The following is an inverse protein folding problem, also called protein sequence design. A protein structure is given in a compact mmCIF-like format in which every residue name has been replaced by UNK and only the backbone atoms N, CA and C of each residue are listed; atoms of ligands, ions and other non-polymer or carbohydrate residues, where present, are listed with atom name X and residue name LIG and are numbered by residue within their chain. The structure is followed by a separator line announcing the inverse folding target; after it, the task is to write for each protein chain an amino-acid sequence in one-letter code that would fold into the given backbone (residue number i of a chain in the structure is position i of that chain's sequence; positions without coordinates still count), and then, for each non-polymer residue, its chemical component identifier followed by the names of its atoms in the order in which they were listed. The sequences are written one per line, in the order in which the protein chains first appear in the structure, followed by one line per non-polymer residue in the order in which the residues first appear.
data_IF_271681879127
#
_entry.id   IF_271681879127
#
_cell.length_a   1.000
_cell.length_b   1.000
_cell.length_c   1.000
_cell.angle_alpha   90.00
_cell.angle_beta   90.00
_cell.angle_gamma   90.00
#
_symmetry.space_group_name_H-M   'P 1'
#
loop_
_entity.id
_entity.type
_entity.pdbx_description
1 polymer ?
#
# COMPACT_ATOMS: atom_id res chain seq x y z
N UNK A 1 -17.46 -36.70 -1.08
CA UNK A 1 -18.49 -36.35 -2.05
C UNK A 1 -19.59 -35.40 -0.76
N UNK A 2 -19.96 -35.90 -0.05
CA UNK A 2 -20.88 -35.25 0.88
C UNK A 2 -20.29 -34.81 1.89
N UNK A 3 -19.60 -35.64 2.60
CA UNK A 3 -18.85 -34.80 3.25
C UNK A 3 -17.76 -33.04 3.15
N UNK A 4 -17.29 -33.44 1.60
CA UNK A 4 -16.90 -32.26 1.51
C UNK A 4 -17.77 -30.89 1.35
N UNK A 5 -19.12 -30.78 1.13
CA UNK A 5 -20.02 -30.07 0.85
C UNK A 5 -20.06 -29.54 2.24
N UNK A 6 -19.96 -30.41 3.34
CA UNK A 6 -20.53 -30.09 4.41
C UNK A 6 -19.76 -29.07 5.43
N UNK A 7 -18.36 -29.42 4.75
CA UNK A 7 -17.36 -28.55 5.13
C UNK A 7 -17.00 -27.80 4.68
N UNK A 8 -17.66 -27.00 3.57
CA UNK A 8 -17.53 -25.87 2.85
C UNK A 8 -18.58 -25.22 3.79
N UNK A 9 -19.87 -25.81 3.83
CA UNK A 9 -21.08 -25.08 4.20
C UNK A 9 -20.33 -24.51 5.95
N UNK A 10 -20.18 -25.02 6.64
CA UNK A 10 -19.75 -24.99 7.73
C UNK A 10 -18.87 -23.73 7.88
N UNK A 11 -18.01 -23.86 7.43
CA UNK A 11 -16.35 -22.91 7.10
C UNK A 11 -17.32 -21.69 6.81
N UNK A 12 -17.87 -21.40 5.75
CA UNK A 12 -18.64 -20.36 4.67
C UNK A 12 -19.48 -19.61 5.52
N UNK A 13 -20.22 -20.26 6.23
CA UNK A 13 -21.23 -20.10 6.99
C UNK A 13 -20.70 -19.23 8.28
N UNK A 14 -19.51 -19.70 8.57
CA UNK A 14 -18.96 -18.92 9.83
C UNK A 14 -18.30 -17.58 9.57
N UNK A 15 -17.73 -17.65 7.85
CA UNK A 15 -16.76 -16.30 7.86
C UNK A 15 -17.51 -15.20 7.18
N UNK A 16 -18.71 -15.26 7.20
CA UNK A 16 -19.47 -14.01 6.08
C UNK A 16 -20.51 -13.16 7.35
N UNK A 17 -20.50 -12.01 7.15
CA UNK A 17 -22.06 -11.84 8.02
C UNK A 17 -23.29 -11.25 7.00
N UNK A 18 -23.03 -11.15 5.51
CA UNK A 18 -23.60 -10.67 4.69
C UNK A 18 -24.36 -12.45 3.54
N UNK A 19 -25.86 -12.24 3.60
CA UNK A 19 -26.59 -13.15 3.14
C UNK A 19 -25.93 -13.36 1.44
N UNK A 20 -25.30 -14.60 1.59
CA UNK A 20 -24.85 -15.13 -0.16
C UNK A 20 -25.11 -16.61 -0.40
N UNK A 21 -24.79 -17.40 -1.45
CA UNK A 21 -25.02 -18.25 -1.99
C UNK A 21 -23.78 -19.22 -2.33
N UNK A 22 -24.20 -20.37 -2.26
CA UNK A 22 -22.75 -21.60 -2.44
C UNK A 22 -23.72 -22.25 -3.65
N UNK A 23 -22.52 -22.53 -4.87
CA UNK A 23 -23.08 -22.74 -6.15
C UNK A 23 -21.89 -23.76 -6.36
N UNK A 24 -22.11 -25.22 -5.93
CA UNK A 24 -21.61 -26.40 -6.11
C UNK A 24 -20.89 -26.55 -7.44
N UNK A 25 -19.95 -27.64 -7.49
CA UNK A 25 -19.52 -28.46 -8.92
C UNK A 25 -20.61 -29.50 -9.62
N UNK A 26 -21.65 -29.96 -8.76
CA UNK A 26 -22.84 -30.50 -9.16
C UNK A 26 -24.28 -29.83 -9.58
N UNK A 27 -23.86 -28.68 -9.41
CA UNK A 27 -25.02 -27.51 -9.89
C UNK A 27 -25.94 -27.09 -8.42
N UNK A 28 -25.61 -27.88 -7.51
CA UNK A 28 -26.60 -27.45 -6.51
C UNK A 28 -25.93 -26.32 -5.73
N UNK A 29 -27.09 -25.25 -5.83
CA UNK A 29 -27.15 -24.18 -4.99
C UNK A 29 -27.59 -24.16 -4.02
N UNK A 30 -26.79 -23.47 -2.79
CA UNK A 30 -27.71 -23.06 -1.21
C UNK A 30 -27.59 -22.18 -1.08
N UNK A 31 -28.14 -21.12 0.04
CA UNK A 31 -28.02 -20.09 0.51
C UNK A 31 -28.61 -19.79 2.03
N UNK A 32 -27.93 -18.64 2.45
CA UNK A 32 -26.78 -18.54 3.74
C UNK A 32 -27.30 -17.41 4.27
N UNK A 33 -28.12 -16.74 5.16
CA UNK A 33 -27.95 -15.46 5.58
C UNK A 33 -29.66 -15.33 5.29
N UNK A 34 -30.68 -14.20 5.57
CA UNK A 34 -31.78 -14.01 5.29
C UNK A 34 -31.34 -12.41 4.46
N UNK A 35 -32.87 -12.50 3.79
CA UNK A 35 -32.84 -11.18 2.91
C UNK A 35 -32.37 -11.69 1.26
N UNK A 36 -31.99 -10.59 0.87
CA UNK A 36 -30.81 -11.38 -1.05
C UNK A 36 -29.67 -11.40 -0.99
N UNK A 37 -29.21 -12.05 -0.89
CA UNK A 37 -28.03 -12.45 -1.61
C UNK A 37 -26.88 -11.13 -2.06
N UNK A 38 -26.22 -10.75 -1.27
CA UNK A 38 -25.11 -10.14 -2.04
C UNK A 38 -24.16 -10.51 -2.84
N UNK A 39 -24.02 -11.86 -2.60
CA UNK A 39 -22.99 -12.41 -3.87
C UNK A 39 -23.17 -13.97 -3.50
N UNK A 40 -22.31 -14.95 -4.85
CA UNK A 40 -22.57 -16.43 -4.59
C UNK A 40 -21.33 -16.26 -4.96
N UNK A 41 -20.45 -17.23 -4.57
CA UNK A 41 -19.26 -18.11 -4.26
C UNK A 41 -19.80 -19.63 -5.15
N UNK A 42 -18.74 -19.70 -6.68
CA UNK A 42 -19.00 -20.95 -6.70
C UNK A 42 -17.72 -21.76 -6.89
N UNK A 43 -17.97 -22.79 -6.86
CA UNK A 43 -17.15 -24.21 -6.67
C UNK A 43 -16.96 -25.07 -8.14
N UNK A 44 -16.26 -24.87 -8.72
CA UNK A 44 -16.24 -25.45 -9.78
C UNK A 44 -15.94 -27.00 -9.76
N UNK A 45 -14.67 -27.03 -8.66
CA UNK A 45 -14.19 -28.35 -8.31
C UNK A 45 -14.08 -28.14 -7.00
N UNK A 46 -13.49 -29.67 -6.08
CA UNK A 46 -13.33 -29.59 -5.05
C UNK A 46 -12.25 -29.24 -4.85
N UNK A 47 -12.30 -27.84 -3.50
CA UNK A 47 -10.47 -27.93 -3.17
C UNK A 47 -9.82 -28.60 -1.78
N UNK A 48 -9.11 -28.52 -1.37
CA UNK A 48 -8.57 -29.48 -0.52
C UNK A 48 -8.60 -28.71 1.22
N UNK A 49 -9.70 -29.64 1.97
CA UNK A 49 -9.80 -28.95 3.10
C UNK A 49 -8.58 -29.48 4.03
N UNK A 50 -7.42 -29.97 4.18
CA UNK A 50 -6.44 -29.83 4.88
C UNK A 50 -5.33 -28.33 4.77
N UNK A 51 -5.42 -28.14 3.26
CA UNK A 51 -5.22 -26.59 2.99
C UNK A 51 -5.58 -25.47 3.56
N UNK A 52 -7.12 -25.37 3.14
CA UNK A 52 -8.39 -24.78 3.83
C UNK A 52 -7.82 -24.44 5.27
N UNK A 53 -7.74 -25.43 5.74
CA UNK A 53 -7.31 -25.39 7.61
C UNK A 53 -5.85 -24.90 7.66
N UNK A 54 -5.12 -25.02 6.40
CA UNK A 54 -3.54 -25.05 6.64
C UNK A 54 -3.33 -23.40 6.88
N UNK A 55 -3.36 -22.93 5.50
CA UNK A 55 -3.91 -21.69 5.10
C UNK A 55 -4.96 -21.08 4.22
N UNK A 56 -5.89 -20.60 4.65
CA UNK A 56 -6.76 -20.64 4.10
C UNK A 56 -6.74 -18.98 2.63
N UNK A 57 -6.02 -18.30 3.42
CA UNK A 57 -6.23 -17.09 2.78
C UNK A 57 -4.84 -17.25 1.35
N UNK A 58 -3.77 -18.20 1.55
CA UNK A 58 -3.69 -18.85 0.11
C UNK A 58 -4.41 -19.86 -1.06
N UNK A 59 -5.04 -20.34 -0.27
CA UNK A 59 -5.78 -21.59 -0.31
C UNK A 59 -6.84 -21.25 -1.46
N UNK A 60 -7.49 -19.87 -0.83
CA UNK A 60 -9.29 -19.61 -1.43
C UNK A 60 -8.38 -18.21 -2.41
N UNK A 61 -7.03 -17.38 -2.17
CA UNK A 61 -6.62 -16.71 -3.04
C UNK A 61 -6.31 -17.71 -4.76
N UNK A 62 -5.57 -18.61 -4.09
CA UNK A 62 -5.03 -19.40 -6.14
C UNK A 62 -6.45 -20.39 -6.09
N UNK A 63 -7.14 -20.84 -5.25
CA UNK A 63 -8.56 -21.35 -6.41
C UNK A 63 -9.33 -20.51 -6.81
N UNK A 64 -9.39 -19.23 -6.32
CA UNK A 64 -9.93 -18.03 -7.23
C UNK A 64 -9.20 -17.61 -8.02
N UNK A 65 -7.64 -17.52 -8.13
CA UNK A 65 -6.78 -17.65 -9.50
C UNK A 65 -7.16 -18.49 -10.59
N UNK A 66 -7.01 -19.76 -9.99
CA UNK A 66 -7.41 -20.60 -11.14
C UNK A 66 -8.06 -20.86 -11.45
N UNK A 67 -9.69 -20.50 -11.38
CA UNK A 67 -10.97 -20.89 -11.37
C UNK A 67 -11.49 -21.78 -10.99
N UNK A 68 -11.15 -22.29 -10.02
CA UNK A 68 -10.95 -23.80 -8.91
C UNK A 68 -12.69 -23.36 -8.40
N UNK A 69 -12.78 -21.75 -7.87
CA UNK A 69 -13.80 -21.13 -7.38
C UNK A 69 -13.73 -19.54 -7.88
N UNK A 70 -15.10 -19.39 -8.09
CA UNK A 70 -15.38 -18.02 -9.06
C UNK A 70 -16.55 -17.36 -7.95
N UNK A 71 -16.77 -15.79 -7.87
CA UNK A 71 -17.67 -14.87 -7.82
C UNK A 71 -18.16 -14.53 -8.06
N UNK A 72 -19.40 -14.59 -8.11
CA UNK A 72 -20.91 -13.33 -8.96
C UNK A 72 -21.05 -13.03 -7.83
N UNK A 73 -20.75 -11.56 -8.18
CA UNK A 73 -20.30 -10.49 -7.74
C UNK A 73 -19.75 -9.10 -7.49
N UNK A 74 -19.54 -8.58 -6.55
CA UNK A 74 -17.96 -7.56 -6.20
C UNK A 74 -16.82 -8.53 -5.23
N UNK A 75 -15.60 -8.49 -5.75
CA UNK A 75 -14.99 -9.07 -4.79
C UNK A 75 -14.75 -8.53 -3.54
N UNK A 76 -14.98 -7.20 -3.68
CA UNK A 76 -14.76 -6.49 -2.43
C UNK A 76 -15.51 -6.50 -1.28
N UNK A 77 -16.76 -6.68 -1.92
CA UNK A 77 -18.29 -7.15 -1.22
C UNK A 77 -17.46 -8.19 -0.07
N UNK A 78 -17.12 -9.22 -0.62
CA UNK A 78 -17.15 -10.45 -0.06
C UNK A 78 -16.23 -10.81 0.73
N UNK A 79 -14.97 -9.67 0.28
CA UNK A 79 -13.45 -9.44 1.72
C UNK A 79 -13.86 -8.40 2.62
N UNK A 80 -15.21 -7.94 2.69
CA UNK A 80 -15.25 -6.95 3.43
C UNK A 80 -16.55 -7.59 4.45
N UNK A 81 -17.68 -8.29 3.31
CA UNK A 81 -18.25 -9.36 4.22
C UNK A 81 -17.69 -10.27 5.59
N UNK A 82 -16.36 -10.48 4.68
CA UNK A 82 -15.73 -11.60 5.87
C UNK A 82 -14.67 -10.90 6.63
N UNK A 83 -14.38 -9.43 6.81
CA UNK A 83 -13.91 -8.36 7.54
C UNK A 83 -14.70 -8.42 8.70
N UNK A 84 -15.64 -7.72 8.20
CA UNK A 84 -16.96 -7.31 9.23
C UNK A 84 -17.29 -8.65 10.27
N UNK A 85 -16.86 -10.01 9.82
CA UNK A 85 -16.93 -10.82 10.69
C UNK A 85 -15.98 -10.87 12.39
N UNK A 86 -15.94 -9.97 13.17
CA UNK A 86 -14.91 -10.39 14.26
C UNK A 86 -14.73 -11.66 14.72
N UNK A 87 -16.03 -12.84 14.68
CA UNK A 87 -16.01 -14.09 15.23
C UNK A 87 -15.91 -14.90 14.49
N UNK A 88 -15.96 -14.60 12.96
CA UNK A 88 -14.93 -15.52 12.11
C UNK A 88 -13.71 -16.33 12.23
N UNK A 89 -13.72 -17.90 11.89
CA UNK A 89 -12.56 -18.90 11.91
C UNK A 89 -11.16 -18.14 11.91
N UNK A 90 -11.14 -16.88 10.79
CA UNK A 90 -9.69 -16.24 10.50
C UNK A 90 -9.26 -15.69 11.31
N UNK A 91 -10.41 -14.44 12.11
CA UNK A 91 -10.00 -13.80 13.35
C UNK A 91 -9.19 -14.02 14.57
N UNK A 92 -10.10 -15.28 14.74
CA UNK A 92 -9.30 -15.76 16.44
C UNK A 92 -8.43 -17.34 15.87
N UNK A 93 -7.97 -17.20 14.83
CA UNK A 93 -6.61 -18.06 14.65
C UNK A 93 -5.28 -17.16 14.93
N UNK A 94 -5.44 -17.40 16.61
CA UNK A 94 -3.98 -17.08 17.15
C UNK A 94 -2.38 -17.60 16.06
N UNK A 95 -2.73 -18.27 15.27
CA UNK A 95 -1.61 -19.49 14.38
C UNK A 95 -1.13 -18.01 13.52
N UNK A 96 -1.89 -17.44 13.30
CA UNK A 96 -1.28 -16.03 12.33
C UNK A 96 -0.81 -14.72 12.64
N UNK A 97 -0.45 -15.29 14.20
CA UNK A 97 0.11 -13.91 14.95
C UNK A 97 1.75 -14.92 15.24
N UNK A 98 2.12 -15.82 14.90
CA UNK A 98 3.17 -16.92 15.04
C UNK A 98 3.87 -16.74 14.04
N UNK A 99 3.59 -17.06 13.17
CA UNK A 99 4.03 -16.89 12.03
C UNK A 99 4.82 -15.57 10.92
N UNK A 100 4.57 -14.57 11.67
CA UNK A 100 6.09 -13.58 11.47
C UNK A 100 7.29 -13.95 11.67
N UNK A 101 7.50 -14.19 10.47
CA UNK A 101 8.67 -14.34 10.16
C UNK A 101 9.88 -13.44 9.98
N UNK A 102 10.50 -13.54 11.55
CA UNK A 102 11.26 -12.08 11.38
C UNK A 102 12.23 -12.19 10.50
N UNK A 103 12.88 -11.45 9.48
CA UNK A 103 13.71 -11.55 8.52
C UNK A 103 14.39 -10.17 8.41
N UNK A 104 15.76 -10.05 9.02
CA UNK A 104 16.29 -8.41 8.26
C UNK A 104 16.46 -8.27 7.00
N UNK A 105 15.88 -7.40 6.82
CA UNK A 105 16.05 -6.80 4.98
C UNK A 105 17.31 -6.43 4.82
N UNK A 106 18.02 -6.64 4.03
CA UNK A 106 19.45 -6.60 3.12
C UNK A 106 19.05 -5.99 2.52
N UNK A 107 20.21 -5.08 1.68
CA UNK A 107 20.14 -4.51 0.67
C UNK A 107 19.65 -5.06 -0.73
N UNK A 108 20.01 -6.24 -0.69
CA UNK A 108 20.36 -7.22 -1.84
C UNK A 108 18.98 -7.61 -1.89
N UNK A 109 18.32 -8.19 -0.96
CA UNK A 109 16.60 -9.09 -0.67
C UNK A 109 15.74 -7.82 -0.81
N UNK A 110 15.71 -6.24 -0.47
CA UNK A 110 15.33 -5.27 -0.66
C UNK A 110 15.39 -4.56 -2.33
N UNK A 111 16.29 -5.19 -2.79
CA UNK A 111 16.21 -5.05 -4.05
C UNK A 111 15.68 -5.83 -5.25
N UNK A 112 15.84 -7.19 -4.74
CA UNK A 112 15.21 -8.30 -5.28
C UNK A 112 13.33 -8.16 -4.98
N UNK A 113 12.97 -7.93 -4.31
CA UNK A 113 11.65 -8.32 -3.64
C UNK A 113 11.55 -6.83 -4.11
N UNK A 114 11.60 -5.16 -4.10
CA UNK A 114 10.90 -4.19 -5.12
C UNK A 114 11.00 -4.68 -6.66
N UNK A 115 12.47 -5.27 -6.84
CA UNK A 115 12.33 -5.55 -8.78
C UNK A 115 11.32 -6.86 -9.22
N UNK A 116 10.95 -7.58 -8.07
CA UNK A 116 9.89 -8.83 -8.62
C UNK A 116 8.44 -8.02 -8.50
N UNK A 117 8.32 -7.05 -7.59
CA UNK A 117 6.78 -6.02 -8.08
C UNK A 117 6.99 -4.94 -9.06
N UNK A 118 7.86 -4.27 -9.57
CA UNK A 118 7.51 -3.05 -10.40
C UNK A 118 8.34 -3.92 -11.66
N UNK A 119 9.14 -4.87 -11.95
CA UNK A 119 8.82 -5.88 -13.21
C UNK A 119 7.73 -5.91 -14.24
N UNK A 120 6.80 -6.29 -13.49
CA UNK A 120 5.64 -6.06 -13.92
C UNK A 120 5.54 -5.23 -15.49
N UNK A 121 6.38 -3.84 -15.49
CA UNK A 121 6.61 -3.16 -16.41
C UNK A 121 5.81 -1.80 -16.69
N UNK A 122 6.59 -0.62 -16.87
CA UNK A 122 5.66 0.75 -16.71
C UNK A 122 4.87 0.73 -17.01
N UNK A 123 4.66 -0.03 -18.40
CA UNK A 123 3.54 0.38 -19.63
C UNK A 123 2.14 -0.32 -19.09
N UNK A 124 2.51 -1.69 -18.04
CA UNK A 124 1.11 -2.11 -17.30
C UNK A 124 0.81 -1.25 -16.36
N UNK A 125 1.46 -0.29 -15.32
CA UNK A 125 0.86 0.54 -14.57
C UNK A 125 0.39 2.17 -15.17
N UNK A 126 0.88 2.45 -16.04
CA UNK A 126 0.54 3.54 -16.90
C UNK A 126 -1.08 3.14 -17.70
N UNK A 127 -1.61 2.08 -17.71
CA UNK A 127 -3.21 1.58 -17.72
C UNK A 127 -3.97 2.35 -16.88
N UNK A 128 -3.90 2.16 -15.57
CA UNK A 128 -4.67 2.59 -14.66
C UNK A 128 -4.22 2.96 -13.17
N UNK A 129 -2.90 3.70 -13.56
CA UNK A 129 -2.55 4.40 -12.61
C UNK A 129 -2.68 6.16 -13.04
N UNK A 130 -3.18 7.50 -12.49
CA UNK A 130 -2.66 8.00 -12.66
C UNK A 130 -1.77 9.12 -13.80
N UNK A 131 -1.88 10.01 -14.44
CA UNK A 131 -1.45 10.05 -15.60
C UNK A 131 0.59 10.77 -15.10
N UNK A 132 0.20 10.94 -13.88
CA UNK A 132 1.68 11.17 -13.16
C UNK A 132 2.29 9.73 -12.64
N UNK A 133 1.67 8.60 -12.89
CA UNK A 133 1.59 7.56 -11.77
C UNK A 133 2.01 7.27 -10.80
N UNK A 134 1.03 7.86 -9.94
CA UNK A 134 1.38 8.01 -8.34
C UNK A 134 0.64 6.38 -8.07
N UNK A 135 1.83 5.80 -7.15
CA UNK A 135 1.20 4.21 -6.94
C UNK A 135 1.16 4.06 -5.48
N UNK A 136 0.74 5.56 -4.80
CA UNK A 136 0.40 5.40 -3.45
C UNK A 136 -0.73 6.09 -3.25
N UNK A 137 -1.59 6.47 -1.92
CA UNK A 137 -2.81 6.87 -1.34
C UNK A 137 -3.30 8.38 -2.23
N UNK A 138 -4.20 8.55 -2.83
CA UNK A 138 -4.50 9.93 -2.76
C UNK A 138 -5.03 10.92 -1.85
N UNK A 139 -5.30 12.04 -2.16
CA UNK A 139 -5.87 12.78 -0.93
C UNK A 139 -7.04 13.36 -1.43
N UNK A 140 -8.40 13.20 -1.46
CA UNK A 140 -9.70 13.62 -2.06
C UNK A 140 -10.02 15.03 -1.27
N UNK A 141 -9.93 15.91 -1.91
CA UNK A 141 -10.64 17.12 -0.85
C UNK A 141 -12.54 16.91 -0.87
N UNK A 142 -12.42 16.67 -2.37
CA UNK A 142 -14.24 16.25 -2.35
C UNK A 142 -14.76 14.55 -3.14
N UNK A 143 -15.52 14.68 -2.62
CA UNK A 143 -15.76 13.03 -2.68
C UNK A 143 -15.99 12.97 -4.20
N UNK A 144 -15.94 13.91 -5.19
CA UNK A 144 -16.27 13.70 -6.67
C UNK A 144 -14.84 13.91 -7.34
N UNK A 145 -13.79 14.23 -6.60
CA UNK A 145 -12.51 14.65 -7.07
C UNK A 145 -11.92 12.76 -8.52
N UNK A 146 -11.36 12.88 -9.06
CA UNK A 146 -10.81 11.89 -9.69
C UNK A 146 -9.43 11.22 -9.70
N UNK A 147 -9.48 10.57 -9.59
CA UNK A 147 -7.65 10.18 -9.15
C UNK A 147 -6.93 10.71 -9.74
N UNK A 148 -6.51 11.70 -11.01
CA UNK A 148 -5.67 12.26 -11.19
C UNK A 148 -5.52 13.50 -10.36
N UNK A 149 -6.74 14.42 -9.67
CA UNK A 149 -7.04 15.42 -9.15
C UNK A 149 -6.48 14.84 -7.53
N UNK A 150 -6.91 14.05 -7.06
CA UNK A 150 -6.41 13.10 -5.39
C UNK A 150 -5.46 13.16 -5.26
N UNK A 151 -4.70 12.55 -6.72
CA UNK A 151 -3.04 12.60 -6.35
C UNK A 151 -2.59 13.46 -6.67
N UNK A 152 -2.79 14.70 -7.64
CA UNK A 152 -2.22 16.26 -7.41
C UNK A 152 -2.80 16.74 -6.03
N UNK A 153 -3.72 16.91 -5.78
CA UNK A 153 -3.67 16.70 -3.81
C UNK A 153 -3.03 16.68 -3.49
N UNK A 154 -2.29 15.32 -3.27
CA UNK A 154 -1.49 13.93 -2.14
C UNK A 154 -0.55 15.02 -2.20
N UNK A 155 0.08 15.27 -3.37
CA UNK A 155 1.30 16.23 -3.30
C UNK A 155 1.12 17.07 -2.84
N UNK A 156 0.66 18.01 -3.38
CA UNK A 156 0.37 19.21 -2.41
C UNK A 156 -0.14 19.26 -1.09
N UNK A 157 -0.85 18.27 -0.64
CA UNK A 157 -0.91 18.32 0.98
C UNK A 157 0.70 18.12 1.80
N UNK A 158 1.23 17.23 1.13
CA UNK A 158 2.39 16.48 1.62
C UNK A 158 3.50 17.64 1.62
N UNK A 159 3.74 18.71 0.07
CA UNK A 159 4.56 19.49 0.18
C UNK A 159 4.09 20.84 1.40
N UNK A 160 3.31 21.03 1.39
CA UNK A 160 2.26 22.06 2.75
C UNK A 160 2.85 21.68 3.58
N UNK A 161 2.59 20.36 4.67
CA UNK A 161 3.34 19.71 5.66
C UNK A 161 4.52 20.12 6.04
N UNK A 162 5.46 19.65 4.87
CA UNK A 162 7.06 19.71 4.78
C UNK A 162 7.14 21.48 4.90
N UNK A 163 6.15 22.57 4.76
CA UNK A 163 6.32 24.13 4.99
C UNK A 163 7.78 24.55 4.38
N UNK A 164 8.12 24.09 3.23
CA UNK A 164 8.79 24.13 1.53
C UNK A 164 9.40 25.89 1.33
N UNK A 165 9.97 26.22 1.63
CA UNK A 165 10.92 27.45 1.15
C UNK A 165 11.71 27.39 0.32
N UNK A 166 11.93 28.41 -0.47
CA UNK A 166 13.46 28.36 -1.90
C UNK A 166 14.18 28.44 -1.16
N UNK A 167 15.42 27.05 -2.17
CA UNK A 167 16.68 27.38 -1.99
C UNK A 167 17.08 26.09 -0.64
N UNK A 168 15.78 25.75 0.13
CA UNK A 168 16.09 24.82 0.87
C UNK A 168 16.37 23.06 0.03
N UNK A 169 16.55 22.12 0.48
CA UNK A 169 16.94 20.97 0.31
C UNK A 169 16.19 20.09 0.62
N UNK A 170 15.68 18.81 -0.38
CA UNK A 170 14.07 17.94 -0.32
C UNK A 170 15.28 16.43 -0.43
N UNK A 171 15.15 15.81 0.55
CA UNK A 171 15.62 14.14 0.03
C UNK A 171 13.83 13.35 -0.12
N UNK A 172 13.08 12.68 -0.78
CA UNK A 172 12.53 11.50 -0.99
C UNK A 172 13.26 10.05 -1.24
N UNK A 173 12.49 9.54 -0.15
CA UNK A 173 13.54 8.46 -0.01
C UNK A 173 12.28 7.02 -0.56
N UNK A 174 12.58 6.42 -1.85
CA UNK A 174 11.31 5.78 -2.53
C UNK A 174 10.42 7.27 -3.17
N UNK A 175 11.22 7.78 -4.39
CA UNK A 175 10.65 8.56 -5.34
C UNK A 175 10.25 8.77 -6.08
N UNK A 176 9.92 7.08 -6.40
CA UNK A 176 8.86 6.44 -7.43
C UNK A 176 9.05 7.35 -8.72
N UNK A 177 8.53 7.31 -10.13
CA UNK A 177 8.61 7.84 -10.92
C UNK A 177 9.50 9.79 -11.22
N UNK A 178 9.29 10.03 -9.73
CA UNK A 178 9.88 11.43 -9.47
C UNK A 178 8.77 12.41 -9.48
N UNK A 179 7.20 12.22 -9.37
CA UNK A 179 6.35 13.22 -9.20
C UNK A 179 6.65 14.45 -7.92
N UNK A 180 6.50 13.46 -6.99
CA UNK A 180 6.85 14.82 -5.72
C UNK A 180 7.98 15.17 -5.86
N UNK A 181 9.36 15.06 -6.12
CA UNK A 181 10.97 16.16 -5.98
C UNK A 181 10.37 16.96 -7.59
N UNK A 182 9.54 16.60 -8.49
CA UNK A 182 9.57 17.86 -9.71
C UNK A 182 8.39 18.30 -9.13
N UNK A 183 7.73 18.32 -8.57
CA UNK A 183 6.50 19.58 -7.98
C UNK A 183 7.40 20.23 -6.84
N UNK A 184 7.84 19.66 -6.32
CA UNK A 184 8.50 20.55 -5.61
C UNK A 184 9.59 21.23 -5.79
N UNK A 185 10.40 21.08 -6.72
CA UNK A 185 11.21 22.13 -7.22
C UNK A 185 10.39 22.75 -8.02
N UNK A 186 9.47 22.20 -9.08
CA UNK A 186 8.35 23.71 -9.30
C UNK A 186 7.78 25.05 -8.66
N UNK A 187 7.16 24.26 -7.77
CA UNK A 187 6.28 25.23 -6.72
C UNK A 187 7.37 25.86 -5.92
N UNK A 188 8.15 25.19 -4.79
CA UNK A 188 9.24 26.34 -4.29
C UNK A 188 10.65 26.63 -4.25
N UNK A 189 10.69 26.13 -5.63
CA UNK A 189 12.35 26.44 -5.86
C UNK A 189 13.22 25.79 -5.23
N UNK A 190 13.00 24.62 -4.48
CA UNK A 190 14.33 23.63 -3.62
C UNK A 190 14.79 22.80 -4.26
N UNK A 191 16.35 22.40 -3.35
CA UNK A 191 17.02 21.52 -4.86
C UNK A 191 16.21 20.34 -4.26
N UNK A 192 15.82 18.98 -4.78
CA UNK A 192 15.17 17.97 -4.65
C UNK A 192 16.37 17.51 -5.28
N UNK A 193 16.40 15.80 -4.30
CA UNK A 193 16.97 14.51 -4.59
C UNK A 193 15.81 13.34 -4.44
N UNK A 194 15.82 12.82 -5.26
CA UNK A 194 15.09 11.21 -5.50
C UNK A 194 16.10 10.06 -5.17
N UNK A 195 15.50 9.27 -4.35
CA UNK A 195 16.29 7.59 -4.43
C UNK A 195 15.43 6.80 -4.68
N UNK A 196 15.88 5.77 -5.52
CA UNK A 196 15.17 4.59 -5.68
C UNK A 196 15.59 3.41 -5.95
N UNK A 197 15.18 1.95 -6.03
CA UNK A 197 16.45 0.68 -6.12
C UNK A 197 15.69 0.19 -7.24
N UNK A 198 14.87 0.69 -7.80
CA UNK A 198 14.44 0.62 -8.92
C UNK A 198 14.89 0.96 -10.40
N UNK A 199 15.51 0.65 -11.35
CA UNK A 199 16.11 0.95 -12.39
C UNK A 199 15.02 1.44 -13.25
N UNK A 200 13.82 0.99 -13.70
CA UNK A 200 12.82 1.58 -14.37
C UNK A 200 12.30 2.85 -14.04
N UNK A 201 12.16 2.98 -12.52
CA UNK A 201 12.10 4.11 -11.91
C UNK A 201 12.69 5.21 -11.94
N UNK A 202 14.14 4.92 -12.20
CA UNK A 202 15.11 5.68 -12.08
C UNK A 202 15.05 6.54 -13.65
N UNK A 203 15.34 5.45 -14.27
CA UNK A 203 15.36 5.75 -15.85
C UNK A 203 14.01 7.07 -16.42
N UNK A 204 12.79 6.68 -15.97
CA UNK A 204 11.64 6.87 -16.15
C UNK A 204 11.73 8.29 -15.49
N UNK A 205 12.17 8.82 -14.28
CA UNK A 205 12.21 9.99 -13.29
C UNK A 205 13.13 10.75 -14.06
N UNK A 206 14.23 10.25 -14.56
CA UNK A 206 15.92 10.94 -15.11
C UNK A 206 15.07 11.63 -16.46
N UNK A 207 14.30 10.87 -17.47
CA UNK A 207 13.86 11.55 -18.84
C UNK A 207 12.59 12.45 -18.34
N UNK A 208 11.94 12.47 -17.09
CA UNK A 208 10.99 13.49 -17.04
C UNK A 208 11.65 14.67 -16.45
N UNK A 209 12.82 14.67 -15.44
CA UNK A 209 13.15 15.77 -15.33
C UNK A 209 14.20 16.75 -16.59
N UNK A 210 14.58 15.85 -17.25
CA UNK A 210 14.92 16.28 -18.36
C UNK A 210 14.12 17.06 -18.95
N UNK A 211 13.01 16.34 -19.63
CA UNK A 211 11.73 16.86 -20.30
C UNK A 211 11.00 18.17 -19.61
N UNK A 212 11.25 18.55 -18.38
CA UNK A 212 10.77 19.51 -17.44
C UNK A 212 11.86 20.50 -17.84
N UNK A 213 12.90 20.16 -17.94
CA UNK A 213 14.14 21.38 -17.68
C UNK A 213 14.54 21.65 -16.45
N UNK A 214 14.44 20.44 -15.40
CA UNK A 214 14.70 20.95 -13.68
C UNK A 214 15.90 20.33 -13.62
N UNK A 215 16.92 20.09 -14.56
CA UNK A 215 17.98 19.28 -13.90
C UNK A 215 19.46 19.73 -12.88
N UNK A 216 18.83 21.51 -12.84
CA UNK A 216 19.64 22.14 -12.61
C UNK A 216 19.08 22.12 -10.69
N UNK A 217 17.85 21.61 -10.80
CA UNK A 217 16.92 21.62 -9.25
C UNK A 217 16.77 20.14 -8.44
N UNK A 218 16.79 19.30 -9.60
CA UNK A 218 16.40 17.62 -9.50
C UNK A 218 17.45 16.75 -9.85
N UNK A 219 17.99 16.09 -8.83
CA UNK A 219 18.31 14.90 -9.38
C UNK A 219 17.48 13.51 -8.97
N UNK A 220 17.73 12.44 -9.55
CA UNK A 220 17.00 11.05 -8.82
C UNK A 220 18.71 10.39 -8.76
N UNK A 221 18.80 9.33 -7.84
CA UNK A 221 19.63 8.26 -7.96
C UNK A 221 19.48 7.30 -7.74
N UNK A 222 19.82 6.00 -8.50
CA UNK A 222 19.92 4.35 -7.88
C UNK A 222 20.65 4.19 -7.20
N UNK A 223 19.56 4.57 -5.79
CA UNK A 223 20.53 4.44 -4.58
C UNK A 223 19.63 3.66 -3.33
N UNK A 224 20.33 2.77 -2.42
CA UNK A 224 19.91 2.70 -1.18
C UNK A 224 19.87 3.34 -0.17
N UNK A 225 18.84 4.29 0.56
CA UNK A 225 18.81 4.98 1.80
C UNK A 225 20.03 4.76 2.73
N UNK A 226 20.12 3.42 2.87
CA UNK A 226 21.56 2.92 4.08
C UNK A 226 23.05 3.59 3.19
N UNK A 227 22.70 3.90 2.13
CA UNK A 227 23.80 4.08 1.17
C UNK A 227 24.44 5.72 1.39
N UNK A 228 23.50 6.30 1.69
CA UNK A 228 23.45 7.90 1.77
C UNK A 228 24.47 8.14 2.80
N UNK A 229 25.28 8.72 2.65
CA UNK A 229 26.65 9.10 3.90
C UNK A 229 27.41 11.01 3.70
N UNK A 230 27.47 11.19 4.67
CA UNK A 230 28.04 13.00 4.64
C UNK A 230 27.30 13.99 3.88
N UNK A 231 25.71 13.80 4.09
CA UNK A 231 24.79 14.66 3.17
C UNK A 231 23.51 15.29 4.01
N UNK A 232 23.36 16.14 4.22
CA UNK A 232 22.06 16.20 5.16
C UNK A 232 20.93 17.12 4.29
N UNK A 233 19.55 16.82 4.61
CA UNK A 233 18.66 17.62 3.79
C UNK A 233 17.52 18.45 4.97
N UNK A 234 17.37 19.43 4.54
CA UNK A 234 16.32 20.66 5.44
C UNK A 234 14.72 19.94 5.22
N UNK A 235 13.85 19.06 4.66
CA UNK A 235 13.34 18.60 4.19
C UNK A 235 13.74 17.13 3.88
N UNK A 236 12.84 15.70 4.30
CA UNK A 236 12.96 14.24 4.40
C UNK A 236 11.87 14.20 3.87
N UNK A 237 11.07 13.45 2.73
CA UNK A 237 10.06 12.54 2.76
C UNK A 237 9.88 11.50 2.52
N UNK A 238 9.01 10.47 2.70
CA UNK A 238 8.69 9.01 1.99
C UNK A 238 7.34 8.43 1.91
N UNK A 239 7.27 8.27 0.83
CA UNK A 239 5.57 7.70 0.45
C UNK A 239 5.79 6.38 0.05
N UNK A 240 5.11 5.48 0.64
CA UNK A 240 4.63 3.86 0.68
C UNK A 240 5.95 3.49 0.46
N UNK A 241 6.97 3.62 1.26
CA UNK A 241 8.53 2.80 0.94
C UNK A 241 8.73 2.15 2.46
N UNK A 242 8.25 2.50 3.74
CA UNK A 242 8.34 1.90 4.91
C UNK A 242 7.64 0.63 4.77
N UNK A 243 6.79 -0.13 4.11
CA UNK A 243 6.36 -1.01 4.57
C UNK A 243 7.53 -1.99 3.52
N UNK A 244 8.37 -1.79 3.21
CA UNK A 244 9.58 -2.27 2.18
C UNK A 244 10.84 -2.74 3.60
N UNK A 245 10.75 -2.06 4.18
CA UNK A 245 11.82 -2.17 5.33
C UNK A 245 12.21 -3.08 6.43
N UNK A 246 10.76 -3.58 6.85
CA UNK A 246 10.72 -4.91 7.21
C UNK A 246 10.71 -4.46 9.10
N UNK A 247 10.42 -5.17 9.82
CA UNK A 247 10.37 -4.99 11.31
C UNK A 247 11.53 -5.08 11.99
N UNK A 248 12.47 -5.65 11.75
CA UNK A 248 13.97 -5.84 12.23
C UNK A 248 14.81 -4.49 11.92
N UNK A 249 14.58 -3.68 10.68
CA UNK A 249 15.41 -2.87 9.90
C UNK A 249 14.48 -1.52 10.45
N UNK A 250 13.26 -1.21 11.01
CA UNK A 250 12.65 -0.11 11.16
C UNK A 250 13.32 0.93 11.89
N UNK A 251 13.60 0.70 13.43
CA UNK A 251 14.90 1.80 14.02
C UNK A 251 16.13 2.41 13.42
N UNK A 252 16.62 1.25 12.72
CA UNK A 252 17.57 1.47 11.80
C UNK A 252 17.23 2.61 10.80
N UNK A 253 15.94 2.56 10.04
CA UNK A 253 15.53 3.61 9.31
C UNK A 253 15.62 4.65 9.90
N UNK A 254 14.42 4.99 11.27
CA UNK A 254 14.70 6.43 12.05
C UNK A 254 15.61 6.74 12.45
N UNK A 255 17.24 6.30 12.33
CA UNK A 255 18.48 6.37 12.85
C UNK A 255 19.16 7.37 11.41
N UNK A 256 18.99 6.29 10.33
CA UNK A 256 19.43 7.10 8.97
C UNK A 256 18.50 8.44 8.91
N UNK A 257 17.33 8.74 8.79
CA UNK A 257 16.64 9.37 8.67
C UNK A 257 17.31 10.86 9.80
N UNK A 258 17.16 10.27 11.07
CA UNK A 258 17.53 11.78 11.70
C UNK A 258 19.17 12.15 11.68
N UNK A 259 20.08 10.86 10.98
CA UNK A 259 21.21 11.18 10.97
C UNK A 259 21.34 12.12 9.46
N UNK A 260 20.35 12.28 8.63
CA UNK A 260 20.39 12.76 6.97
C UNK A 260 19.33 14.04 7.33
N UNK A 261 18.67 14.42 8.53
CA UNK A 261 18.17 15.34 8.96
C UNK A 261 18.87 16.24 9.18
N UNK A 262 18.85 17.95 8.76
CA UNK A 262 19.95 18.49 9.66
C UNK A 262 18.73 19.54 10.96
N UNK A 263 19.00 20.07 11.70
CA UNK A 263 18.72 20.60 12.80
C UNK A 263 17.56 21.88 12.29
N UNK A 264 16.32 21.47 13.15
CA UNK A 264 15.07 22.03 12.72
C UNK A 264 14.59 21.44 11.56
N UNK A 265 14.73 20.53 10.90
CA UNK A 265 14.74 19.78 9.73
C UNK A 265 13.05 19.31 9.63
N UNK A 266 12.06 18.69 8.74
CA UNK A 266 11.16 18.14 8.67
C UNK A 266 11.13 16.82 7.86
N UNK A 267 10.72 15.72 8.92
CA UNK A 267 10.64 14.96 8.13
C UNK A 267 9.10 14.39 8.20
N UNK A 268 8.30 13.90 6.90
CA UNK A 268 7.17 13.53 6.71
C UNK A 268 7.26 12.13 5.95
N UNK A 269 6.75 11.06 6.86
CA UNK A 269 6.20 9.55 6.47
C UNK A 269 4.81 9.53 6.00
N UNK A 270 4.73 8.99 5.21
CA UNK A 270 3.52 8.81 4.72
C UNK A 270 3.60 6.87 4.20
N UNK A 271 2.82 5.90 5.28
CA UNK A 271 2.50 4.71 5.32
C UNK A 271 1.74 4.10 5.34
N UNK A 272 1.27 2.80 5.40
CA UNK A 272 0.14 1.82 5.88
C UNK A 272 0.95 1.26 7.38
N UNK A 273 -0.08 1.19 7.75
CA UNK A 273 0.12 0.75 9.44
C UNK A 273 -1.12 0.16 9.91
N UNK A 274 -0.70 -0.84 11.00
CA UNK A 274 -1.64 -1.32 11.64
C UNK A 274 -1.62 -1.14 13.02
N UNK A 275 -3.05 -1.47 13.95
CA UNK A 275 -3.45 -1.16 15.19
C UNK A 275 -2.15 -1.68 16.43
N UNK A 276 -2.05 -3.30 15.63
CA UNK A 276 -1.07 -4.32 16.43
C UNK A 276 -0.18 -4.46 15.58
N UNK A 277 1.28 -4.76 15.96
CA UNK A 277 2.20 -5.96 14.72
C UNK A 277 1.76 -6.69 14.80
N UNK A 278 1.52 -7.43 13.62
CA UNK A 278 0.98 -8.52 12.61
C UNK A 278 2.22 -8.57 11.32
N UNK A 279 1.96 -10.05 10.61
CA UNK A 279 2.61 -10.18 9.56
C UNK A 279 1.68 -9.69 8.27
N UNK A 280 2.27 -9.85 6.83
CA UNK A 280 1.41 -9.58 6.19
C UNK A 280 0.18 -10.96 5.81
N UNK A 281 -0.86 -10.42 5.38
CA UNK A 281 -1.30 -11.82 4.31
C UNK A 281 -0.92 -12.54 3.75
N UNK A 282 -0.75 -14.18 3.79
CA UNK A 282 0.10 -14.69 2.92
C UNK A 282 -0.23 -15.12 1.96
N UNK A 283 -0.99 -14.80 1.06
CA UNK A 283 -1.01 -14.18 -0.39
C UNK A 283 -0.65 -13.24 -0.83
N UNK A 284 -1.07 -11.97 -0.23
CA UNK A 284 -0.11 -10.74 -0.34
C UNK A 284 1.19 -10.81 -0.25
N UNK A 285 1.44 -11.19 0.58
CA UNK A 285 3.49 -12.08 1.18
C UNK A 285 3.62 -12.65 -0.24
N UNK A 286 2.78 -13.33 -0.79
CA UNK A 286 3.46 -14.59 -2.17
C UNK A 286 3.46 -14.17 -3.51
N UNK A 287 2.46 -13.06 -3.74
CA UNK A 287 2.16 -12.90 -5.40
C UNK A 287 2.16 -11.02 -5.23
N UNK A 288 2.13 -10.62 -4.29
CA UNK A 288 2.04 -9.16 -4.40
C UNK A 288 3.58 -8.44 -3.58
N UNK A 289 3.65 -8.31 -2.53
CA UNK A 289 4.85 -7.86 -2.00
C UNK A 289 5.35 -8.12 -0.80
N UNK A 290 6.04 -9.64 -1.57
CA UNK A 290 7.04 -10.12 -0.95
C UNK A 290 7.76 -9.46 -0.02
N UNK A 291 8.09 -10.10 1.32
CA UNK A 291 8.98 -9.77 2.68
C UNK A 291 8.05 -8.01 2.98
N UNK A 292 6.78 -8.34 2.37
CA UNK A 292 6.41 -6.74 3.05
C UNK A 292 5.92 -6.61 4.53
N UNK A 293 5.98 -5.75 4.95
CA UNK A 293 5.94 -5.26 6.57
C UNK A 293 4.91 -4.40 6.58
N UNK A 294 3.76 -4.35 7.46
CA UNK A 294 2.55 -3.07 7.69
C UNK A 294 3.16 -3.05 9.51
N UNK A 295 3.59 -2.29 9.34
CA UNK A 295 4.24 -1.57 11.27
C UNK A 295 3.16 -1.46 11.94
N UNK A 296 3.23 -1.43 13.42
CA UNK A 296 2.09 -1.21 13.91
C UNK A 296 2.30 0.56 14.08
N UNK A 297 1.68 1.73 14.54
CA UNK A 297 1.84 2.45 14.36
C UNK A 297 2.37 3.03 15.92
N UNK A 298 2.32 2.39 16.64
CA UNK A 298 2.66 2.65 17.90
C UNK A 298 4.12 2.55 18.43
N UNK A 299 4.85 1.11 17.35
CA UNK A 299 6.32 1.37 17.32
C UNK A 299 6.16 2.45 16.35
N UNK A 300 6.21 2.88 15.32
CA UNK A 300 6.90 4.37 14.27
C UNK A 300 6.83 5.28 15.94
N UNK A 301 6.03 5.37 16.53
CA UNK A 301 6.04 6.64 17.42
C UNK A 301 6.82 6.32 18.72
N UNK A 302 6.91 5.02 18.89
CA UNK A 302 8.32 4.89 19.85
C UNK A 302 9.46 5.13 19.38
N UNK A 303 9.35 4.66 17.96
CA UNK A 303 11.36 4.96 17.29
C UNK A 303 11.36 6.38 17.40
N UNK A 304 9.98 7.37 17.01
CA UNK A 304 10.56 8.91 17.13
C UNK A 304 10.99 9.36 18.00
N UNK A 305 10.25 8.83 19.07
CA UNK A 305 10.15 9.35 20.61
C UNK A 305 12.04 8.97 20.91
N UNK A 306 12.54 7.70 20.77
CA UNK A 306 13.74 6.73 21.22
C UNK A 306 14.29 7.94 20.74
N UNK A 307 14.27 8.46 19.47
CA UNK A 307 15.36 9.74 19.00
C UNK A 307 15.19 10.99 19.13
N UNK A 308 14.75 11.23 20.27
CA UNK A 308 14.24 12.53 20.43
C UNK A 308 13.80 13.53 19.56
N UNK A 309 13.22 12.89 18.60
CA UNK A 309 12.22 13.61 17.36
C UNK A 309 11.35 14.41 17.76
N UNK A 310 11.04 15.48 17.22
CA UNK A 310 9.65 16.46 17.98
C UNK A 310 8.43 15.66 16.50
N UNK A 311 7.31 15.19 17.45
CA UNK A 311 5.96 14.55 16.68
C UNK A 311 5.37 15.75 16.93
N UNK A 312 5.05 16.37 15.37
CA UNK A 312 4.49 17.22 15.19
C UNK A 312 2.73 16.97 14.77
N UNK A 313 2.66 16.25 14.11
CA UNK A 313 1.39 15.73 13.59
C UNK A 313 0.84 14.11 12.79
N UNK A 314 -0.04 13.39 13.09
CA UNK A 314 -0.77 12.56 12.73
C UNK A 314 -2.20 12.73 11.94
N UNK A 315 -1.97 12.55 11.14
CA UNK A 315 -3.10 12.75 10.71
C UNK A 315 -3.82 10.99 9.62
N UNK A 316 -4.57 10.19 9.52
CA UNK A 316 -5.56 9.00 8.86
C UNK A 316 -5.71 9.12 8.00
N UNK A 317 -5.40 8.80 6.45
CA UNK A 317 -6.23 8.88 5.34
C UNK A 317 -6.82 7.20 4.67
N UNK A 318 -6.72 6.45 6.32
CA UNK A 318 -7.35 4.85 5.76
C UNK A 318 -8.68 5.37 4.55
N UNK A 319 -9.57 6.50 4.73
CA UNK A 319 -10.90 6.14 3.63
C UNK A 319 -10.15 6.88 2.43
N UNK A 320 -9.43 7.51 2.21
CA UNK A 320 -8.09 8.26 1.32
C UNK A 320 -8.13 6.55 0.39
N UNK A 321 -6.93 5.85 1.12
CA UNK A 321 -6.82 4.80 0.71
C UNK A 321 -7.70 4.09 0.12
N UNK A 322 -8.55 3.60 0.54
CA UNK A 322 -9.97 2.55 0.10
C UNK A 322 -10.73 3.40 -1.22
N UNK A 323 -10.61 4.49 -1.09
CA UNK A 323 -11.26 5.44 -2.04
C UNK A 323 -10.41 5.21 -3.95
N UNK A 324 -8.89 5.47 -3.11
CA UNK A 324 -8.04 4.97 -4.51
C UNK A 324 -7.80 3.86 -4.65
N UNK A 325 -7.49 2.98 -3.91
CA UNK A 325 -7.82 1.72 -4.56
C UNK A 325 -8.99 1.08 -5.18
N UNK A 326 -10.18 1.59 -4.59
CA UNK A 326 -11.71 1.43 -5.75
C UNK A 326 -11.20 2.66 -6.87
N UNK A 327 -10.55 3.14 -7.28
CA UNK A 327 -10.46 4.22 -8.47
C UNK A 327 -9.63 2.86 -9.32
N UNK A 328 -8.49 2.74 -8.92
CA UNK A 328 -7.79 1.60 -9.24
C UNK A 328 -8.26 0.34 -9.82
N UNK A 329 -9.03 -0.01 -8.96
CA UNK A 329 -9.95 -1.11 -9.61
C UNK A 329 -10.62 -1.23 -10.60
N UNK A 330 -11.57 -0.06 -10.77
CA UNK A 330 -12.40 0.56 -12.11
C UNK A 330 -11.43 0.72 -13.38
N UNK A 331 -10.75 1.11 -12.87
CA UNK A 331 -9.40 1.31 -13.94
C UNK A 331 -9.13 0.17 -14.47
N UNK A 332 -8.97 -0.37 -13.88
CA UNK A 332 -7.95 -1.71 -14.19
C UNK A 332 -8.69 -2.73 -14.85
N UNK A 333 -10.35 -2.64 -14.66
CA UNK A 333 -11.42 -3.78 -15.01
C UNK A 333 -11.85 -2.76 -16.39
N UNK A 334 -11.99 -1.50 -16.81
CA UNK A 334 -12.12 -0.53 -17.92
C UNK A 334 -10.77 -1.06 -18.96
N UNK A 335 -9.46 -1.25 -18.49
CA UNK A 335 -8.65 -1.37 -19.44
C UNK A 335 -8.31 -2.84 -19.88
N UNK A 336 -9.14 -3.89 -19.49
CA UNK A 336 -9.17 -5.28 -19.05
C UNK A 336 -8.84 -5.58 -21.03
N UNK A 337 -9.42 -5.52 -22.10
CA UNK A 337 -9.02 -5.63 -23.53
C UNK A 337 -7.63 -5.24 -23.96
N UNK A 338 -6.81 -4.60 -23.26
CA UNK A 338 -5.51 -4.14 -23.67
C UNK A 338 -4.54 -5.13 -22.64
N UNK A 339 -5.06 -5.33 -20.96
CA UNK A 339 -4.46 -6.24 -20.21
C UNK A 339 -4.37 -7.85 -20.76
N UNK A 340 -5.38 -7.89 -21.20
CA UNK A 340 -5.42 -9.50 -21.78
C UNK A 340 -4.50 -9.77 -23.05
N UNK A 341 -4.02 -8.71 -23.45
CA UNK A 341 -2.99 -9.13 -24.58
C UNK A 341 -1.68 -9.69 -24.21
N UNK A 342 -1.61 -9.02 -23.15
CA UNK A 342 -0.12 -9.16 -22.76
C UNK A 342 0.16 -9.86 -21.23
N UNK A 343 -0.80 -10.39 -20.55
CA UNK A 343 -1.04 -10.96 -19.18
C UNK A 343 -1.90 -11.71 -19.11
N UNK A 344 -2.05 -13.13 -18.52
CA UNK A 344 -3.39 -14.41 -18.77
C UNK A 344 -4.26 -14.04 -17.64
N UNK A 345 -5.09 -14.75 -17.10
CA UNK A 345 -6.29 -14.88 -16.65
C UNK A 345 -5.66 -15.16 -15.25
N UNK A 346 -4.60 -15.99 -14.96
CA UNK A 346 -4.42 -15.90 -13.71
C UNK A 346 -4.04 -14.75 -13.36
N UNK A 347 -2.99 -13.82 -14.15
CA UNK A 347 -2.97 -12.82 -13.70
C UNK A 347 -3.37 -11.86 -13.58
N UNK A 348 -4.62 -11.54 -14.27
CA UNK A 348 -5.75 -10.92 -14.35
C UNK A 348 -6.30 -10.91 -13.02
N UNK A 349 -6.88 -12.02 -12.34
CA UNK A 349 -7.52 -13.04 -11.32
C UNK A 349 -6.70 -12.09 -10.01
N UNK A 350 -5.61 -12.57 -10.20
CA UNK A 350 -4.63 -11.83 -9.19
C UNK A 350 -5.02 -10.79 -9.09
N UNK A 351 -4.55 -9.93 -9.96
CA UNK A 351 -4.32 -8.13 -9.53
C UNK A 351 -6.30 -7.59 -9.16
N UNK A 352 -7.45 -8.48 -9.43
CA UNK A 352 -7.91 -8.28 -9.52
C UNK A 352 -8.68 -8.13 -7.89
N UNK A 353 -7.98 -9.70 -7.67
CA UNK A 353 -8.20 -9.87 -5.87
C UNK A 353 -7.51 -9.19 -5.07
N UNK A 354 -5.93 -8.77 -5.75
CA UNK A 354 -5.35 -7.90 -4.88
C UNK A 354 -5.95 -6.48 -4.71
N UNK A 355 -6.83 -5.37 -5.81
CA UNK A 355 -6.86 -4.38 -5.38
C UNK A 355 -7.98 -4.30 -4.78
N UNK A 356 -9.00 -5.35 -4.44
CA UNK A 356 -10.59 -5.31 -3.96
C UNK A 356 -10.06 -5.65 -2.64
N UNK A 357 -9.17 -6.87 -2.70
CA UNK A 357 -8.78 -7.12 -0.97
C UNK A 357 -8.20 -5.73 -0.20
N UNK A 358 -7.49 -5.09 -0.95
CA UNK A 358 -7.06 -4.18 -0.43
C UNK A 358 -8.07 -2.64 -0.32
N UNK A 359 -8.74 -2.52 -0.73
CA UNK A 359 -9.96 -1.75 -1.10
C UNK A 359 -10.56 -2.19 0.90
N UNK A 360 -11.36 -3.45 0.48
CA UNK A 360 -11.90 -3.76 1.64
C UNK A 360 -11.47 -3.82 3.11
N UNK A 361 -9.66 -4.09 2.97
CA UNK A 361 -9.18 -3.57 4.71
C UNK A 361 -9.22 -2.37 5.01
N UNK A 362 -8.72 -1.49 3.68
CA UNK A 362 -8.98 -0.23 4.25
C UNK A 362 -10.38 0.01 4.86
N UNK A 363 -11.29 0.00 3.98
CA UNK A 363 -13.13 0.50 4.04
C UNK A 363 -13.22 -0.96 5.61
N UNK A 364 -12.82 -1.86 5.81
CA UNK A 364 -13.20 -1.69 7.32
C UNK A 364 -12.28 -2.01 8.31
N UNK A 365 -11.05 -1.02 8.11
CA UNK A 365 -10.15 -0.80 9.28
C UNK A 365 -9.72 -1.34 9.83
N UNK A 366 -8.78 -2.90 8.92
CA UNK A 366 -8.11 -3.55 9.60
C UNK A 366 -6.31 -3.40 9.24
N UNK A 367 -6.11 -2.52 7.99
CA UNK A 367 -5.16 -1.32 8.37
C UNK A 367 -5.60 -0.18 8.23
N UNK A 368 -4.51 0.68 8.10
CA UNK A 368 -4.54 2.38 8.20
C UNK A 368 -3.55 2.97 7.02
N UNK A 369 -3.91 4.32 6.59
CA UNK A 369 -2.31 4.96 6.70
C UNK A 369 -2.06 5.97 7.27
N UNK A 370 -1.15 6.48 7.57
CA UNK A 370 -1.15 7.68 8.61
C UNK A 370 -0.08 8.50 7.57
N UNK A 371 -0.26 9.61 7.77
CA UNK A 371 0.83 11.16 7.14
C UNK A 371 1.41 11.29 9.05
N UNK A 372 2.81 11.59 8.92
CA UNK A 372 3.12 11.14 10.33
C UNK A 372 4.77 12.55 10.05
N UNK A 373 4.31 13.50 10.75
CA UNK A 373 5.23 14.67 10.29
C UNK A 373 6.00 15.32 11.76
N UNK A 374 7.00 15.18 11.59
CA UNK A 374 7.84 15.11 12.96
C UNK A 374 9.27 16.10 12.56
N UNK A 375 10.28 16.57 13.49
CA UNK A 375 11.21 17.93 13.29
C UNK A 375 12.43 17.04 14.10
N UNK A 376 13.29 17.11 13.63
CA UNK A 376 14.74 17.35 14.09
C UNK A 376 15.03 18.18 15.46
N UNK A 377 14.83 18.19 16.61
CA UNK A 377 15.18 18.84 17.65
C UNK A 377 13.80 20.21 18.08
N UNK A 378 13.35 20.88 18.42
CA UNK A 378 12.76 22.14 18.56
C UNK A 378 12.92 22.78 17.35
N UNK A 379 11.29 22.70 16.57
CA UNK A 379 11.30 23.99 15.33
C UNK A 379 10.26 25.14 15.63
N UNK A 380 10.83 26.18 16.70
CA UNK A 380 9.62 27.12 16.59
C UNK A 380 9.43 28.17 15.32
N UNK A 381 9.63 27.64 14.36
CA UNK A 381 9.73 28.60 13.40
C UNK A 381 8.35 28.10 12.16
N UNK A 382 7.72 27.18 12.93
CA UNK A 382 6.53 26.31 12.40
C UNK A 382 5.21 27.45 12.72
N UNK A 383 4.22 27.96 12.04
CA UNK A 383 2.57 28.29 12.38
C UNK A 383 2.50 27.60 13.53
N UNK A 384 1.93 28.62 14.47
CA UNK A 384 1.01 27.70 15.59
C UNK A 384 -0.41 27.03 15.12
N UNK A 385 -0.75 27.28 14.00
CA UNK A 385 -1.80 26.38 13.78
C UNK A 385 -1.69 25.48 12.42
N UNK A 386 -2.37 24.47 12.19
CA UNK A 386 -2.29 23.85 10.91
C UNK A 386 -2.63 24.08 9.64
N UNK A 387 -3.62 25.02 9.74
CA UNK A 387 -4.06 25.96 8.32
C UNK A 387 -2.95 25.67 7.28
N UNK A 388 -1.68 25.91 7.15
CA UNK A 388 -0.99 25.82 6.45
C UNK A 388 -0.59 24.70 5.74
N UNK A 389 -0.72 23.52 6.81
CA UNK A 389 -0.95 22.26 5.93
C UNK A 389 -2.05 22.44 4.97
N UNK A 390 -3.17 22.81 5.15
CA UNK A 390 -4.70 22.30 4.36
C UNK A 390 -4.54 23.42 3.18
N UNK A 391 -3.99 24.28 3.00
CA UNK A 391 -3.14 25.00 1.36
C UNK A 391 -4.13 24.66 0.32
#
# INVERSE_FOLDING_TARGET
MVGDKLFYKTILKSMFTDPFEIKFWDGIVEKFGEGESKFQIIFNEPISKGDIINDPSITFGEAYMTKKLEIKGSVQSVVESLYNNKESFLSKSEKYEKLIKKFKSTIKRSKDNIQFHYDIGNDFYKLWLDDSMNYSCGYFKNDTDSLNQAQSNKINHILNKLNLKEGQTLLDIGCGWGDLIISAAKQYKVKSTGITISEEQFENATERIKLEGLENLVEVKLQDYREIKNVSFDRIVSVGMLEHVGLESLSEYFHIVNDLLNDKGLSLLHCITAVNEGGNNTWIDKYIFPGGHVPAIKNIITDIADLELELIDVESLRRHYGKTLEHWAENFESVLPIVEKTKDETFIRMWRLYLNSCAASFNCGNINLHQILFAKGVNNDLPLTRDYMAK
#
